data_IF_134847260204
#
_entry.id   IF_134847260204
#
_cell.length_a   1.000
_cell.length_b   1.000
_cell.length_c   1.000
_cell.angle_alpha   90.00
_cell.angle_beta   90.00
_cell.angle_gamma   90.00
#
_symmetry.space_group_name_H-M   'P 1'
#
loop_
_entity.id
_entity.type
_entity.pdbx_description
1 polymer ?
#
# COMPACT_ATOMS: atom_id res chain seq x y z
N UNK A 1 18.74 11.59 11.69
CA UNK A 1 18.06 11.17 11.12
C UNK A 1 16.86 10.88 11.95
N UNK A 2 15.71 10.95 11.74
CA UNK A 2 14.63 11.01 12.65
C UNK A 2 14.26 9.05 12.33
N UNK A 3 14.26 8.20 13.94
CA UNK A 3 14.06 7.11 13.51
C UNK A 3 11.98 6.79 13.43
N UNK A 4 12.17 5.27 12.88
CA UNK A 4 10.77 5.25 12.76
C UNK A 4 9.80 5.32 14.44
N UNK A 5 11.16 4.92 14.99
CA UNK A 5 10.66 4.58 16.99
C UNK A 5 10.30 6.62 17.24
N UNK A 6 11.09 6.91 16.97
CA UNK A 6 11.10 8.91 17.09
C UNK A 6 10.17 9.42 16.86
N UNK A 7 9.26 9.12 15.56
CA UNK A 7 8.37 9.88 14.61
C UNK A 7 7.29 9.31 15.57
N UNK A 8 7.15 7.69 16.18
CA UNK A 8 5.75 7.42 16.66
C UNK A 8 5.41 7.79 18.12
N UNK A 9 7.04 8.49 18.52
CA UNK A 9 6.57 8.89 19.86
C UNK A 9 6.05 9.84 19.65
N UNK A 10 6.68 10.95 18.87
CA UNK A 10 6.01 12.52 18.36
C UNK A 10 4.82 12.32 17.96
N UNK A 11 4.01 11.36 17.41
CA UNK A 11 2.74 10.59 16.75
C UNK A 11 1.48 10.46 18.50
N UNK A 12 2.00 10.45 19.68
CA UNK A 12 2.05 10.39 20.81
C UNK A 12 1.32 8.99 20.90
N UNK A 13 1.79 7.96 20.23
CA UNK A 13 1.60 6.74 20.13
C UNK A 13 1.77 6.02 21.81
N UNK A 14 0.81 5.29 22.49
CA UNK A 14 1.43 4.62 23.54
C UNK A 14 2.87 3.58 23.88
N UNK A 15 3.60 4.06 24.62
CA UNK A 15 4.57 3.07 24.48
C UNK A 15 4.64 1.76 24.43
N UNK A 16 3.78 1.20 24.44
CA UNK A 16 2.57 -0.46 24.86
C UNK A 16 2.84 -0.98 23.01
N UNK A 17 2.48 0.63 22.50
CA UNK A 17 1.60 -0.01 20.87
C UNK A 17 2.71 0.46 20.02
N UNK A 18 4.00 1.09 20.36
CA UNK A 18 5.19 1.45 19.76
C UNK A 18 5.45 0.23 18.98
N UNK A 19 5.87 -0.87 19.61
CA UNK A 19 6.62 -1.71 18.61
C UNK A 19 5.37 -2.77 17.71
N UNK A 20 4.14 -2.72 18.13
CA UNK A 20 3.26 -3.15 16.71
C UNK A 20 2.82 -2.17 15.54
N UNK A 21 3.79 -0.31 15.89
CA UNK A 21 2.95 0.06 14.67
C UNK A 21 4.88 0.24 14.07
N UNK A 22 5.75 -0.07 14.58
CA UNK A 22 7.01 -0.03 13.86
C UNK A 22 6.75 -1.75 13.48
N UNK A 23 6.22 -2.66 13.18
CA UNK A 23 5.68 -4.46 12.48
C UNK A 23 5.51 -3.35 11.70
N UNK A 24 4.15 -2.70 11.66
CA UNK A 24 3.36 -2.19 10.59
C UNK A 24 3.92 -1.11 9.15
N UNK A 25 4.72 -0.82 10.31
CA UNK A 25 5.64 0.14 9.21
C UNK A 25 6.82 -0.61 8.43
N UNK A 26 7.21 -1.78 8.88
CA UNK A 26 8.88 -2.47 8.25
C UNK A 26 8.25 -2.92 7.09
N UNK A 27 6.82 -3.59 7.70
CA UNK A 27 5.60 -4.80 6.42
C UNK A 27 5.59 -3.58 5.57
N UNK A 28 5.24 -2.65 5.99
CA UNK A 28 4.82 -1.22 4.47
C UNK A 28 6.16 -0.92 4.01
N UNK A 29 7.15 -1.21 4.23
CA UNK A 29 8.81 -0.82 3.35
C UNK A 29 8.79 -2.11 3.02
N UNK A 30 8.53 -3.21 3.42
CA UNK A 30 8.49 -4.33 2.96
C UNK A 30 7.68 -4.88 1.76
N UNK A 31 6.52 -4.35 1.92
CA UNK A 31 5.93 -4.45 0.21
C UNK A 31 6.22 -3.52 -0.71
N UNK A 32 6.46 -1.97 -0.25
CA UNK A 32 7.08 -1.50 -1.31
C UNK A 32 7.81 -1.60 -1.95
N UNK A 33 9.08 -2.40 -1.30
CA UNK A 33 10.06 -3.02 -2.23
C UNK A 33 9.76 -4.13 -3.02
N UNK A 34 8.97 -4.97 -2.52
CA UNK A 34 8.97 -5.67 -3.45
C UNK A 34 7.37 -5.67 -4.48
N UNK A 35 6.66 -4.09 -4.88
CA UNK A 35 6.30 -3.84 -5.94
C UNK A 35 7.40 -3.15 -6.49
N UNK A 36 8.11 -2.49 -6.06
CA UNK A 36 9.09 -1.73 -7.04
C UNK A 36 10.06 -2.46 -8.01
N UNK A 37 9.96 -3.95 -6.98
CA UNK A 37 10.60 -4.94 -7.99
C UNK A 37 9.98 -5.14 -8.99
N UNK A 38 8.89 -5.94 -8.73
CA UNK A 38 7.93 -6.03 -9.39
C UNK A 38 7.43 -5.04 -10.57
N UNK A 39 7.56 -3.88 -10.58
CA UNK A 39 7.18 -3.14 -11.55
C UNK A 39 8.62 -2.72 -12.42
N UNK A 40 9.67 -2.91 -11.96
CA UNK A 40 10.68 -2.45 -12.60
C UNK A 40 11.21 -4.15 -13.39
N UNK A 41 10.81 -5.07 -13.04
CA UNK A 41 10.90 -6.36 -13.61
C UNK A 41 9.94 -6.69 -15.09
N UNK A 42 8.50 -6.07 -14.59
CA UNK A 42 7.62 -5.63 -15.74
C UNK A 42 7.89 -5.10 -17.02
N UNK A 43 7.93 -5.75 -18.25
CA UNK A 43 8.08 -5.31 -19.60
C UNK A 43 6.15 -5.25 -19.94
N UNK A 44 6.01 -4.24 -20.32
CA UNK A 44 4.64 -3.85 -20.92
C UNK A 44 3.90 -4.48 -21.61
N UNK A 45 4.32 -6.18 -22.08
CA UNK A 45 3.77 -7.32 -22.51
C UNK A 45 3.26 -7.93 -21.20
N UNK A 46 3.95 -8.03 -20.36
CA UNK A 46 3.62 -9.01 -18.76
C UNK A 46 2.65 -8.08 -17.99
N UNK A 47 2.93 -7.04 -18.07
CA UNK A 47 1.45 -6.05 -17.37
C UNK A 47 0.30 -6.68 -18.40
N UNK A 48 -0.17 -6.64 -19.28
CA UNK A 48 -1.02 -6.83 -20.05
C UNK A 48 -1.46 -8.35 -19.77
N UNK A 49 -0.56 -8.78 -20.10
CA UNK A 49 -1.37 -11.00 -19.65
C UNK A 49 -1.43 -10.29 -17.87
N UNK A 50 -1.20 -9.69 -17.26
CA UNK A 50 -1.52 -9.50 -15.20
C UNK A 50 -3.07 -8.69 -15.68
N UNK A 51 -3.00 -8.12 -16.62
CA UNK A 51 -4.68 -7.65 -16.38
C UNK A 51 -5.60 -8.40 -16.84
N UNK A 52 -5.20 -9.12 -18.04
CA UNK A 52 -6.29 -9.92 -18.36
C UNK A 52 -6.71 -11.01 -17.80
N UNK A 53 -5.68 -11.51 -16.75
CA UNK A 53 -5.88 -12.59 -16.18
C UNK A 53 -6.60 -11.95 -14.84
N UNK A 54 -6.35 -11.06 -14.49
CA UNK A 54 -7.13 -10.15 -13.33
C UNK A 54 -8.87 -9.75 -14.19
N UNK A 55 -8.92 -9.62 -14.90
CA UNK A 55 -10.30 -9.74 -15.69
C UNK A 55 -11.42 -11.00 -15.82
N UNK A 56 -9.87 -11.99 -16.26
CA UNK A 56 -10.81 -13.03 -16.34
C UNK A 56 -11.56 -13.80 -14.59
N UNK A 57 -10.67 -13.75 -13.69
CA UNK A 57 -10.95 -14.35 -12.69
C UNK A 57 -12.15 -13.45 -12.26
N UNK A 58 -12.02 -11.97 -12.40
CA UNK A 58 -12.65 -11.15 -11.74
C UNK A 58 -14.39 -11.42 -12.09
N UNK A 59 -14.25 -11.57 -13.35
CA UNK A 59 -15.70 -12.40 -14.25
C UNK A 59 -16.00 -13.89 -13.83
N UNK A 60 -14.89 -14.70 -13.57
CA UNK A 60 -15.44 -16.27 -13.43
C UNK A 60 -15.89 -15.74 -11.63
N UNK A 61 -15.43 -15.28 -10.71
CA UNK A 61 -15.64 -15.00 -9.29
C UNK A 61 -17.43 -14.38 -9.20
N UNK A 62 -17.29 -12.97 -9.95
CA UNK A 62 -19.15 -12.02 -10.47
C UNK A 62 -20.01 -13.44 -10.80
N UNK A 63 -19.82 -14.06 -11.36
CA UNK A 63 -20.17 -14.92 -12.14
C UNK A 63 -20.93 -16.32 -11.57
N UNK A 64 -20.48 -16.34 -9.84
CA UNK A 64 -20.79 -17.74 -9.12
C UNK A 64 -20.08 -18.72 -8.90
N UNK A 65 -18.79 -18.60 -9.81
CA UNK A 65 -18.43 -19.64 -10.06
C UNK A 65 -17.91 -20.32 -8.81
N UNK A 66 -18.78 -21.86 -8.64
CA UNK A 66 -17.63 -22.98 -7.30
C UNK A 66 -16.98 -22.52 -6.86
N UNK A 67 -16.66 -22.73 -5.40
CA UNK A 67 -15.09 -22.35 -4.76
C UNK A 67 -14.19 -23.28 -5.30
N UNK A 68 -14.32 -24.70 -5.51
CA UNK A 68 -13.32 -25.79 -6.22
C UNK A 68 -12.58 -25.36 -7.15
N UNK A 69 -13.32 -24.86 -8.24
CA UNK A 69 -12.91 -24.24 -9.89
C UNK A 69 -12.39 -23.09 -9.40
N UNK A 70 -12.69 -21.98 -8.41
CA UNK A 70 -12.15 -20.86 -8.35
C UNK A 70 -10.88 -21.01 -8.19
N UNK A 71 -10.38 -21.78 -6.98
CA UNK A 71 -9.40 -22.01 -6.73
C UNK A 71 -7.99 -23.11 -7.73
N UNK A 72 -8.93 -24.01 -8.62
CA UNK A 72 -8.36 -24.26 -9.98
C UNK A 72 -8.29 -23.19 -10.66
N UNK A 73 -9.02 -22.03 -11.16
CA UNK A 73 -8.33 -20.87 -11.87
C UNK A 73 -7.24 -20.04 -11.32
N UNK A 74 -7.25 -20.11 -9.61
CA UNK A 74 -6.62 -19.32 -9.53
C UNK A 74 -4.84 -19.85 -9.20
N UNK A 75 -4.79 -21.01 -9.18
CA UNK A 75 -3.71 -21.95 -8.93
C UNK A 75 -2.90 -21.43 -10.53
N UNK A 76 -4.09 -21.35 -11.43
CA UNK A 76 -3.16 -21.24 -13.40
C UNK A 76 -2.71 -19.95 -12.87
N UNK A 77 -3.02 -19.13 -12.64
CA UNK A 77 -2.80 -17.61 -12.40
C UNK A 77 -1.10 -17.49 -12.89
N UNK A 78 -0.34 -16.33 -13.29
CA UNK A 78 0.89 -16.13 -13.68
C UNK A 78 1.07 -15.93 -11.80
N UNK A 79 2.60 -15.92 -11.75
CA UNK A 79 2.96 -15.97 -10.14
C UNK A 79 2.87 -14.21 -9.89
N UNK A 80 3.22 -12.98 -11.31
CA UNK A 80 2.94 -12.03 -10.74
C UNK A 80 1.33 -11.70 -10.32
N UNK A 81 0.23 -12.50 -11.46
CA UNK A 81 -1.34 -12.16 -10.72
C UNK A 81 -1.57 -12.21 -9.12
N UNK A 82 -0.84 -13.84 -8.56
CA UNK A 82 -1.10 -14.44 -7.78
C UNK A 82 -0.58 -13.39 -6.82
N UNK A 83 0.71 -12.94 -6.91
CA UNK A 83 1.51 -12.09 -6.05
C UNK A 83 0.73 -10.83 -5.41
N UNK A 84 -0.31 -9.76 -7.09
CA UNK A 84 -0.51 -8.63 -6.68
C UNK A 84 -2.06 -8.96 -5.92
N UNK A 85 -2.67 -9.97 -6.23
CA UNK A 85 -4.12 -10.53 -5.61
C UNK A 85 -3.61 -10.78 -3.97
N UNK A 86 -2.86 -11.81 -3.41
CA UNK A 86 -2.37 -12.09 -2.18
C UNK A 86 -1.85 -10.36 -1.25
N UNK A 87 -1.33 -9.73 -1.94
CA UNK A 87 -0.81 -8.81 -1.48
C UNK A 87 -2.38 -7.63 -1.22
N UNK A 88 -3.28 -7.36 -2.15
CA UNK A 88 -4.73 -6.82 -1.83
C UNK A 88 -5.11 -7.56 -1.06
N UNK A 89 -5.51 -8.06 -0.80
CA UNK A 89 -5.99 -9.29 0.24
C UNK A 89 -5.74 -9.24 1.62
N UNK A 90 -4.35 -8.88 1.83
CA UNK A 90 -3.72 -8.86 3.04
C UNK A 90 -4.21 -7.29 3.67
N UNK A 91 -4.20 -6.38 2.49
CA UNK A 91 -4.22 -4.95 2.70
C UNK A 91 -5.61 -4.73 2.76
N UNK A 92 -6.83 -5.40 2.18
CA UNK A 92 -8.57 -5.55 2.47
C UNK A 92 -8.47 -6.60 4.10
N UNK A 93 -8.02 -7.42 4.52
CA UNK A 93 -8.66 -8.32 5.82
C UNK A 93 -7.39 -7.64 6.99
N UNK A 94 -6.74 -6.76 6.30
CA UNK A 94 -5.20 -6.17 8.04
C UNK A 94 -4.62 -7.31 8.29
N UNK A 95 -4.88 -8.99 8.09
CA UNK A 95 -3.88 -9.79 8.55
C UNK A 95 -3.19 -10.44 7.86
N UNK A 96 -2.45 -10.21 6.85
CA UNK A 96 -1.82 -10.86 6.04
C UNK A 96 -2.42 -12.51 5.65
N UNK A 97 -3.39 -12.26 5.50
CA UNK A 97 -4.47 -13.11 4.30
C UNK A 97 -4.09 -13.12 3.14
N UNK A 98 -3.73 -14.44 2.86
CA UNK A 98 -3.67 -14.37 1.34
C UNK A 98 -5.06 -15.13 0.73
N UNK A 99 -4.50 -15.38 -0.36
CA UNK A 99 -5.83 -16.69 -1.10
C UNK A 99 -6.22 -17.58 -0.58
N UNK A 100 -5.44 -17.78 -0.45
CA UNK A 100 -5.44 -19.84 0.21
C UNK A 100 -6.24 -20.05 2.11
N UNK A 101 -6.34 -18.79 2.47
CA UNK A 101 -7.02 -18.23 3.74
C UNK A 101 -8.32 -17.82 3.69
N UNK A 102 -8.83 -17.78 2.47
CA UNK A 102 -10.41 -17.56 2.23
C UNK A 102 -11.09 -18.88 2.12
N UNK A 103 -11.99 -18.73 2.65
CA UNK A 103 -13.55 -19.88 2.61
C UNK A 103 -14.22 -19.30 1.41
N UNK A 104 -14.02 -19.45 -0.29
CA UNK A 104 -14.91 -19.05 -1.13
C UNK A 104 -15.74 -19.43 -1.25
N UNK A 105 -16.67 -20.40 -0.19
CA UNK A 105 -17.99 -20.51 0.01
C UNK A 105 -18.81 -19.62 1.02
N UNK A 106 -17.89 -18.74 1.73
CA UNK A 106 -18.45 -17.64 2.59
C UNK A 106 -18.62 -16.43 1.21
N UNK A 107 -19.33 -15.82 1.68
CA UNK A 107 -20.06 -14.20 0.63
C UNK A 107 -19.38 -13.03 0.90
N UNK A 108 -18.63 -12.96 2.70
CA UNK A 108 -18.04 -11.97 2.91
C UNK A 108 -15.98 -12.25 1.98
N UNK A 109 -16.14 -13.50 2.33
CA UNK A 109 -14.39 -13.74 2.05
C UNK A 109 -14.16 -13.63 0.26
N UNK A 110 -15.62 -13.69 -0.44
CA UNK A 110 -15.62 -13.95 -1.82
C UNK A 110 -15.56 -12.04 -2.21
N UNK A 111 -16.30 -11.37 -1.46
CA UNK A 111 -16.43 -9.81 -1.27
C UNK A 111 -15.25 -9.11 -1.37
N UNK A 112 -14.67 -10.10 -0.22
CA UNK A 112 -13.06 -9.32 0.22
C UNK A 112 -11.81 -9.66 -1.35
N UNK A 113 -12.16 -10.70 -1.85
CA UNK A 113 -11.47 -11.33 -2.97
C UNK A 113 -11.87 -10.47 -3.73
N UNK A 114 -13.30 -10.21 -4.22
CA UNK A 114 -13.42 -8.95 -5.37
C UNK A 114 -13.30 -7.65 -4.83
N UNK A 115 -12.55 -6.88 -4.07
CA UNK A 115 -12.41 -5.55 -3.66
C UNK A 115 -11.28 -6.07 -3.46
N UNK A 116 -10.22 -6.80 -3.13
CA UNK A 116 -8.57 -6.61 -3.65
C UNK A 116 -8.23 -6.72 -5.38
N UNK A 117 -9.13 -7.62 -5.99
CA UNK A 117 -8.85 -7.66 -8.11
C UNK A 117 -9.16 -6.53 -7.94
N UNK A 118 -10.09 -5.80 -7.53
CA UNK A 118 -10.39 -4.10 -8.02
C UNK A 118 -9.49 -3.58 -7.81
N UNK A 119 -9.01 -3.77 -6.75
CA UNK A 119 -7.63 -2.49 -6.22
C UNK A 119 -6.62 -2.73 -6.91
N UNK A 120 -6.33 -4.31 -7.50
CA UNK A 120 -5.35 -4.68 -7.96
C UNK A 120 -5.30 -4.50 -9.53
N UNK A 121 -6.68 -4.56 -10.14
CA UNK A 121 -6.49 -3.65 -11.49
C UNK A 121 -6.95 -2.33 -11.58
N UNK A 122 -6.94 -1.23 -10.33
CA UNK A 122 -6.75 0.43 -10.56
C UNK A 122 -5.31 0.57 -9.83
N UNK A 123 -4.77 -0.69 -9.40
CA UNK A 123 -3.36 -0.36 -9.23
C UNK A 123 -2.66 -0.49 -10.59
N UNK A 124 -2.55 -1.27 -11.50
CA UNK A 124 -2.03 -1.38 -12.69
C UNK A 124 -1.85 -0.62 -13.72
N UNK A 125 -3.41 -0.01 -13.55
CA UNK A 125 -3.75 1.66 -14.56
C UNK A 125 -3.24 2.78 -13.83
N UNK A 126 -2.81 2.94 -12.42
CA UNK A 126 -2.43 3.99 -12.17
C UNK A 126 -1.31 4.42 -12.59
N UNK A 127 -0.81 5.46 -13.30
CA UNK A 127 0.51 5.93 -13.55
C UNK A 127 1.30 6.53 -12.58
N UNK A 128 1.53 5.69 -11.70
CA UNK A 128 2.69 5.76 -10.23
C UNK A 128 3.83 5.66 -10.78
N UNK A 129 4.06 5.04 -11.59
CA UNK A 129 5.45 4.46 -12.05
C UNK A 129 6.32 5.77 -12.45
N UNK A 130 5.93 6.69 -12.78
CA UNK A 130 7.00 7.74 -13.95
C UNK A 130 7.45 8.85 -13.13
N UNK A 131 7.64 8.92 -11.87
CA UNK A 131 8.55 9.99 -11.09
C UNK A 131 9.64 9.83 -9.78
N UNK A 132 8.63 8.80 -9.04
CA UNK A 132 9.59 8.98 -7.37
C UNK A 132 9.65 7.16 -7.21
N UNK A 133 9.27 6.23 -8.44
CA UNK A 133 8.49 4.79 -8.19
C UNK A 133 7.77 4.81 -7.66
N UNK A 134 7.09 3.17 -7.80
CA UNK A 134 5.94 3.12 -7.03
C UNK A 134 6.63 2.33 -5.96
N UNK A 135 7.51 2.25 -5.07
CA UNK A 135 8.65 1.79 -3.96
C UNK A 135 7.74 3.30 -3.01
N UNK A 136 7.62 4.28 -3.28
CA UNK A 136 7.82 5.73 -3.10
C UNK A 136 6.15 5.90 -2.72
N UNK A 137 5.57 5.50 -3.57
CA UNK A 137 4.07 6.24 -3.90
C UNK A 137 3.50 4.91 -2.70
N UNK A 138 3.71 3.72 -2.47
CA UNK A 138 3.01 2.93 -1.81
C UNK A 138 3.32 3.11 -0.48
N UNK A 139 4.75 3.42 0.26
CA UNK A 139 5.08 4.02 1.46
C UNK A 139 4.29 5.26 1.58
N UNK A 140 3.99 6.13 0.70
CA UNK A 140 3.33 7.43 1.33
C UNK A 140 1.67 6.60 1.51
N UNK A 141 1.44 5.99 0.79
CA UNK A 141 -0.02 5.35 1.04
C UNK A 141 -0.30 5.14 2.48
N UNK A 142 0.68 4.24 2.57
CA UNK A 142 0.57 3.08 3.41
C UNK A 142 0.79 4.11 4.90
N UNK A 143 1.61 4.79 4.94
CA UNK A 143 2.20 5.90 6.31
C UNK A 143 0.92 6.38 6.75
N UNK A 144 0.12 7.64 5.11
CA UNK A 144 -0.95 8.41 5.46
C UNK A 144 -2.27 7.27 6.33
N UNK A 145 -2.71 5.97 5.86
CA UNK A 145 -3.97 5.53 6.68
C UNK A 145 -3.09 4.83 8.11
N UNK A 146 -2.28 4.71 8.07
CA UNK A 146 -1.52 3.72 9.46
C UNK A 146 -1.55 5.51 9.94
N UNK A 147 -0.90 6.32 9.90
CA UNK A 147 -1.19 7.71 10.85
C UNK A 147 -2.85 8.02 10.82
N UNK A 148 -3.16 8.10 9.76
CA UNK A 148 -4.76 7.78 10.35
C UNK A 148 -5.45 7.05 11.06
N UNK A 149 -5.22 5.69 11.19
CA UNK A 149 -5.14 4.57 12.21
C UNK A 149 -4.88 5.16 13.55
N UNK A 150 -3.92 5.64 13.93
CA UNK A 150 -3.22 5.71 15.19
C UNK A 150 -4.02 7.13 15.69
N UNK A 151 -4.39 8.30 14.94
CA UNK A 151 -4.70 9.51 15.29
C UNK A 151 -6.18 9.91 15.11
N UNK A 152 -6.85 8.75 14.53
CA UNK A 152 -8.27 9.01 14.49
C UNK A 152 -8.50 10.21 12.74
N UNK A 153 -7.54 10.76 12.52
CA UNK A 153 -7.98 12.10 11.70
C UNK A 153 -6.73 11.87 10.62
N UNK A 154 -7.24 12.78 9.47
CA UNK A 154 -6.37 12.39 8.31
C UNK A 154 -4.80 13.44 8.51
N UNK A 155 -4.19 13.07 8.16
CA UNK A 155 -2.78 13.36 7.93
C UNK A 155 -2.63 14.43 7.68
N UNK A 156 -2.00 15.82 8.31
CA UNK A 156 -1.92 17.21 8.31
C UNK A 156 -0.11 17.28 7.91
N UNK A 157 -0.35 18.15 7.13
CA UNK A 157 1.29 18.20 6.58
C UNK A 157 1.25 20.18 6.89
N UNK A 158 2.35 20.49 7.16
CA UNK A 158 2.21 21.97 7.66
C UNK A 158 2.12 22.78 6.59
N UNK A 159 1.26 23.93 6.11
CA UNK A 159 1.56 24.76 5.41
C UNK A 159 2.69 25.43 4.87
N UNK A 160 2.89 25.85 3.51
CA UNK A 160 4.09 26.62 3.36
C UNK A 160 4.26 28.21 4.06
N UNK A 161 3.07 28.18 4.55
CA UNK A 161 2.72 30.03 4.63
C UNK A 161 2.40 30.09 6.81
N UNK A 162 2.44 28.98 7.19
CA UNK A 162 3.04 29.23 8.84
C UNK A 162 4.25 29.74 9.23
N UNK A 163 4.08 31.05 9.68
CA UNK A 163 5.49 31.75 10.58
C UNK A 163 5.68 31.21 11.44
N UNK A 164 5.48 29.60 11.33
CA UNK A 164 6.37 28.20 12.32
C UNK A 164 7.21 27.92 11.69
N UNK A 165 8.75 28.22 12.36
CA UNK A 165 9.80 27.79 11.69
C UNK A 165 9.85 27.14 10.25
N UNK A 166 10.60 28.13 9.43
CA UNK A 166 10.62 27.30 7.58
C UNK A 166 11.29 26.06 7.75
N UNK A 167 12.18 25.30 9.32
CA UNK A 167 12.12 23.93 9.00
C UNK A 167 11.72 23.18 10.00
N UNK A 168 9.62 23.55 10.69
CA UNK A 168 8.94 22.88 11.25
C UNK A 168 8.39 21.79 10.49
N UNK A 169 8.45 20.69 10.56
CA UNK A 169 8.08 19.40 10.42
C UNK A 169 7.21 18.92 11.18
N UNK A 170 5.77 18.34 10.66
CA UNK A 170 5.04 18.01 11.22
C UNK A 170 5.09 15.96 11.50
N UNK A 171 4.53 15.53 12.77
CA UNK A 171 4.84 14.42 13.10
C UNK A 171 4.72 12.96 11.99
N UNK A 172 3.51 13.09 11.03
CA UNK A 172 3.20 12.29 9.91
C UNK A 172 4.61 13.05 9.41
N UNK A 173 4.66 13.64 8.80
CA UNK A 173 5.62 14.62 7.58
C UNK A 173 7.70 13.58 8.76
N UNK A 174 7.81 13.40 9.31
CA UNK A 174 8.51 12.89 10.16
C UNK A 174 8.91 11.26 9.81
N UNK A 175 7.42 10.67 10.20
CA UNK A 175 7.21 9.35 10.31
C UNK A 175 7.50 8.92 8.89
N UNK A 176 6.69 10.11 7.59
CA UNK A 176 7.27 9.93 6.32
C UNK A 176 8.62 9.61 5.97
N UNK A 177 9.14 10.54 6.09
CA UNK A 177 10.61 10.92 5.60
C UNK A 177 11.14 9.76 6.34
N UNK A 178 11.03 9.03 7.71
CA UNK A 178 11.79 8.05 7.92
C UNK A 178 11.67 6.87 7.20
N UNK A 179 10.32 6.73 7.14
CA UNK A 179 9.77 5.47 6.15
C UNK A 179 10.60 5.13 4.92
N UNK A 180 10.46 6.35 4.08
CA UNK A 180 11.18 6.91 3.15
C UNK A 180 12.80 6.17 3.23
N UNK A 181 13.31 6.91 4.50
CA UNK A 181 14.47 6.83 4.58
C UNK A 181 15.32 5.22 4.96
N UNK A 182 14.48 4.54 5.23
CA UNK A 182 14.68 3.36 5.43
C UNK A 182 14.83 2.31 4.34
N UNK A 183 14.25 3.08 3.10
CA UNK A 183 13.76 2.06 1.61
C UNK A 183 15.22 2.75 0.89
N UNK A 184 16.16 3.81 1.61
CA UNK A 184 17.33 3.74 0.54
C UNK A 184 16.51 5.62 0.03
N UNK A 185 15.43 5.97 -0.06
CA UNK A 185 14.98 6.77 -0.63
C UNK A 185 14.92 8.33 0.41
N UNK A 186 16.07 8.79 0.12
CA UNK A 186 16.82 10.30 0.78
C UNK A 186 15.85 11.45 0.16
N UNK A 187 15.06 11.96 1.15
CA UNK A 187 14.29 13.22 0.60
C UNK A 187 14.00 14.48 1.71
N UNK A 188 13.79 15.73 1.34
CA UNK A 188 13.58 16.68 2.04
C UNK A 188 12.59 16.58 2.54
N UNK A 189 11.82 17.17 3.76
CA UNK A 189 10.83 17.36 4.10
C UNK A 189 9.77 18.07 3.24
N UNK A 190 9.96 19.47 2.77
CA UNK A 190 9.33 19.81 1.43
C UNK A 190 9.01 18.79 0.32
N UNK A 191 9.80 17.55 -0.39
CA UNK A 191 9.74 16.34 -1.11
C UNK A 191 9.11 15.44 -0.58
N UNK A 192 9.00 15.17 0.16
CA UNK A 192 7.84 14.64 1.19
C UNK A 192 6.54 15.35 0.87
N UNK A 193 6.52 16.15 1.35
CA UNK A 193 5.28 17.12 0.98
C UNK A 193 4.77 16.98 -0.55
N UNK A 194 5.65 17.51 -1.24
CA UNK A 194 4.86 17.46 -2.47
C UNK A 194 5.00 16.14 -3.21
N UNK A 195 5.18 14.95 -2.56
CA UNK A 195 4.73 13.61 -3.17
C UNK A 195 3.55 12.88 -2.22
N UNK A 196 3.36 13.59 -1.13
CA UNK A 196 2.06 13.24 -0.58
C UNK A 196 1.07 14.18 -0.74
N UNK A 197 1.06 15.09 -1.43
CA UNK A 197 0.31 15.81 -2.35
C UNK A 197 -0.22 15.40 -3.42
N UNK A 198 1.04 14.69 -3.83
CA UNK A 198 0.57 14.06 -5.40
C UNK A 198 -0.34 12.65 -5.36
N UNK A 199 0.58 12.09 -4.27
CA UNK A 199 0.02 10.29 -4.19
C UNK A 199 -1.35 10.49 -3.20
N UNK A 200 -1.31 11.01 -2.44
CA UNK A 200 -3.01 11.18 -1.89
C UNK A 200 -3.99 12.13 -1.34
N UNK A 201 -3.67 13.50 -1.93
CA UNK A 201 -4.41 14.40 -1.54
C UNK A 201 -4.94 14.34 -3.04
N UNK A 202 -4.51 13.99 -4.49
CA UNK A 202 -5.13 13.85 -5.92
C UNK A 202 -5.90 12.72 -5.85
N UNK A 203 -6.15 12.15 -4.95
CA UNK A 203 -6.86 11.01 -5.08
C UNK A 203 -8.47 10.89 -4.27
N UNK A 204 -8.28 12.32 -3.50
CA UNK A 204 -9.64 12.86 -3.41
C UNK A 204 -10.68 13.83 -4.04
#
# INVERSE_FOLDING_TARGET
>A
MTSIRAALVRLNVSPQKISFWEVQIERAIQRAQLLDDFDAEQVSEEKQDTKSELSNFERALRAGTRASQLQKRFSKLSKPTIAIINWKLSFTLNDNVGFNDLDLNNDDHRTSLYVAIKSSKGWLNDARGFSHGVKASEIVNAIALICKQITGKEPGISSTSATSDVNYSTPFEQLLIAALTCTGVTISTQGARALYQRVFLRKK
#
